data_IF_338773019604
#
_entry.id   IF_338773019604
#
_cell.length_a   1.000
_cell.length_b   1.000
_cell.length_c   1.000
_cell.angle_alpha   90.00
_cell.angle_beta   90.00
_cell.angle_gamma   90.00
#
_symmetry.space_group_name_H-M   'P 1'
#
loop_
_entity.id
_entity.type
_entity.pdbx_description
1 polymer ?
#
# COMPACT_ATOMS: atom_id res chain seq x y z
N UNK A 1 0.59 -26.70 -7.38
CA UNK A 1 0.37 -26.10 -9.38
C UNK A 1 -1.00 -25.51 -8.97
N UNK A 2 -0.97 -24.14 -9.96
CA UNK A 2 -1.65 -23.56 -10.41
C UNK A 2 -2.98 -24.28 -10.52
N UNK A 3 -4.51 -24.14 -10.33
CA UNK A 3 -5.26 -24.63 -10.94
C UNK A 3 -5.29 -24.30 -12.34
N UNK A 4 -6.01 -24.75 -13.41
CA UNK A 4 -6.68 -24.53 -14.41
C UNK A 4 -7.30 -23.10 -14.44
N UNK A 5 -8.11 -23.17 -14.01
CA UNK A 5 -8.87 -22.18 -13.94
C UNK A 5 -8.23 -20.62 -13.17
N UNK A 6 -7.01 -20.67 -12.53
CA UNK A 6 -6.01 -19.39 -12.86
C UNK A 6 -5.15 -19.66 -13.81
N UNK A 7 -4.62 -20.35 -14.15
CA UNK A 7 -3.49 -20.31 -15.42
C UNK A 7 -4.69 -19.12 -16.90
N UNK A 8 -5.96 -19.93 -16.84
CA UNK A 8 -6.94 -19.66 -17.62
C UNK A 8 -6.94 -18.06 -17.68
N UNK A 9 -7.01 -17.15 -16.18
CA UNK A 9 -7.26 -15.70 -15.54
C UNK A 9 -6.03 -15.50 -16.33
N UNK A 10 -4.44 -16.18 -16.04
CA UNK A 10 -3.14 -15.15 -16.16
C UNK A 10 -3.07 -14.99 -17.84
N UNK A 11 -3.56 -16.23 -18.56
CA UNK A 11 -3.47 -16.34 -19.69
C UNK A 11 -4.54 -15.02 -20.57
N UNK A 12 -5.80 -14.79 -20.37
CA UNK A 12 -6.24 -13.96 -20.43
C UNK A 12 -5.71 -12.54 -20.11
N UNK A 13 -5.45 -12.11 -18.69
CA UNK A 13 -4.79 -10.78 -18.63
C UNK A 13 -3.52 -10.76 -19.27
N UNK A 14 -2.30 -11.49 -19.92
CA UNK A 14 -1.26 -11.79 -20.32
C UNK A 14 -1.68 -11.25 -22.14
N UNK A 15 -3.24 -11.43 -22.52
CA UNK A 15 -3.34 -11.05 -24.02
C UNK A 15 -4.18 -9.79 -24.28
N UNK A 16 -4.41 -9.24 -23.33
CA UNK A 16 -4.99 -7.80 -23.74
C UNK A 16 -6.49 -7.79 -23.99
N UNK A 17 -7.05 -8.72 -23.79
CA UNK A 17 -9.00 -9.05 -24.42
C UNK A 17 -9.93 -8.28 -23.38
N UNK A 18 -8.70 -8.95 -21.67
CA UNK A 18 -10.00 -8.31 -20.65
C UNK A 18 -10.45 -6.95 -20.84
N UNK A 19 -11.73 -6.22 -20.91
CA UNK A 19 -12.30 -5.26 -20.44
C UNK A 19 -11.76 -5.23 -19.19
N UNK A 20 -11.11 -3.76 -18.49
CA UNK A 20 -10.43 -3.39 -17.00
C UNK A 20 -11.14 -2.98 -16.32
N UNK A 21 -12.49 -2.89 -16.66
CA UNK A 21 -13.96 -2.93 -15.85
C UNK A 21 -13.87 -4.32 -15.13
N UNK A 22 -14.16 -5.56 -16.02
CA UNK A 22 -14.55 -7.00 -15.98
C UNK A 22 -13.50 -7.33 -15.14
N UNK A 23 -12.07 -6.34 -15.20
CA UNK A 23 -11.07 -7.67 -14.26
C UNK A 23 -11.37 -6.53 -13.27
N UNK A 24 -11.55 -5.32 -12.81
CA UNK A 24 -11.44 -4.78 -11.51
C UNK A 24 -13.22 -5.88 -10.65
N UNK A 25 -14.18 -5.42 -11.80
CA UNK A 25 -15.10 -6.40 -11.14
C UNK A 25 -15.02 -7.86 -10.39
N UNK A 26 -14.05 -8.40 -10.95
CA UNK A 26 -13.56 -9.46 -10.39
C UNK A 26 -12.94 -9.36 -9.51
N UNK A 27 -11.90 -8.60 -9.44
CA UNK A 27 -11.12 -7.96 -7.84
C UNK A 27 -12.00 -8.02 -6.92
N UNK A 28 -13.33 -7.26 -7.05
CA UNK A 28 -14.37 -6.86 -5.91
C UNK A 28 -15.20 -7.71 -5.51
N UNK A 29 -15.63 -8.85 -6.76
CA UNK A 29 -15.76 -10.19 -6.14
C UNK A 29 -15.32 -11.39 -4.61
N UNK A 30 -13.85 -11.08 -4.80
CA UNK A 30 -12.97 -11.52 -3.35
C UNK A 30 -13.19 -10.76 -2.23
N UNK A 31 -14.18 -9.53 -2.39
CA UNK A 31 -14.50 -8.84 -1.13
C UNK A 31 -15.81 -9.31 -0.15
N UNK A 32 -16.52 -10.35 -0.77
CA UNK A 32 -17.50 -11.01 0.01
C UNK A 32 -16.82 -12.07 0.95
N UNK A 33 -16.22 -12.29 1.30
CA UNK A 33 -15.25 -13.01 2.67
C UNK A 33 -15.82 -12.56 3.78
N UNK A 34 -17.08 -12.91 4.27
CA UNK A 34 -18.15 -12.53 5.25
C UNK A 34 -17.09 -12.29 6.89
N UNK A 35 -15.90 -12.60 7.42
CA UNK A 35 -15.68 -12.77 8.30
C UNK A 35 -14.64 -10.93 8.54
N UNK A 36 -15.46 -10.19 9.13
CA UNK A 36 -15.09 -9.23 9.97
C UNK A 36 -14.14 -9.33 11.13
N UNK A 37 -12.83 -9.47 10.82
CA UNK A 37 -11.80 -9.16 11.49
C UNK A 37 -12.26 -7.88 12.37
N UNK A 38 -12.27 -7.76 13.66
CA UNK A 38 -12.30 -6.28 14.33
C UNK A 38 -11.00 -5.81 13.55
N UNK A 39 -10.45 -4.83 12.94
CA UNK A 39 -9.44 -4.42 12.41
C UNK A 39 -9.65 -2.81 12.80
N UNK A 40 -8.27 -2.10 13.50
CA UNK A 40 -8.27 -1.02 13.79
C UNK A 40 -7.84 -0.52 12.83
N UNK A 41 -8.41 0.15 11.72
CA UNK A 41 -7.49 0.80 10.62
C UNK A 41 -8.29 2.68 10.64
N UNK A 42 -7.60 3.20 10.00
CA UNK A 42 -8.09 4.84 9.35
C UNK A 42 -7.64 4.94 8.52
N UNK A 43 -9.08 5.45 7.65
CA UNK A 43 -8.97 5.72 6.08
C UNK A 43 -8.26 7.85 6.27
N UNK A 44 -7.05 8.02 5.83
CA UNK A 44 -6.55 9.29 6.00
C UNK A 44 -6.32 9.83 4.38
N UNK A 45 -5.33 10.70 3.92
CA UNK A 45 -4.70 10.70 2.57
C UNK A 45 -3.33 11.73 2.94
N UNK A 46 -2.84 11.69 1.49
CA UNK A 46 -1.57 12.02 1.83
C UNK A 46 -1.69 13.04 0.05
N UNK A 47 -0.76 14.24 -0.05
CA UNK A 47 -0.87 15.23 -1.04
C UNK A 47 0.20 15.07 -1.97
N UNK A 48 -0.37 14.91 -3.49
CA UNK A 48 0.17 14.44 -4.35
C UNK A 48 0.26 16.23 -5.04
N UNK A 49 0.91 17.17 -4.87
CA UNK A 49 0.53 18.49 -5.26
C UNK A 49 -1.03 18.84 -5.35
N UNK A 50 -2.11 18.77 -5.91
CA UNK A 50 -3.19 19.04 -6.13
C UNK A 50 -4.06 17.89 -5.57
N UNK A 51 -3.85 16.79 -5.68
CA UNK A 51 -4.12 15.65 -5.59
C UNK A 51 -4.49 14.93 -4.31
N UNK A 52 -5.67 14.32 -3.75
CA UNK A 52 -5.34 13.76 -2.63
C UNK A 52 -5.67 12.14 -2.64
N UNK A 53 -3.96 11.92 -2.18
CA UNK A 53 -4.18 10.43 -2.47
C UNK A 53 -4.51 9.70 -1.27
N UNK A 54 -5.70 8.58 -1.73
CA UNK A 54 -5.85 7.50 -0.11
C UNK A 54 -5.32 7.05 0.54
N UNK A 55 -5.00 6.85 1.65
CA UNK A 55 -4.56 5.78 2.50
C UNK A 55 -4.94 5.37 3.64
N UNK A 56 -4.63 4.02 3.30
CA UNK A 56 -5.44 3.25 4.81
C UNK A 56 -4.27 2.83 5.67
N UNK A 57 -4.38 2.81 7.16
CA UNK A 57 -3.68 2.69 8.20
C UNK A 57 -4.20 1.35 9.12
N UNK A 58 -3.74 0.86 9.26
CA UNK A 58 -3.97 -0.54 9.75
C UNK A 58 -2.92 -0.43 11.13
N UNK A 59 -3.27 -0.82 12.33
CA UNK A 59 -2.53 -0.70 13.19
C UNK A 59 -2.82 -1.79 14.29
N UNK A 60 -1.38 -2.03 14.90
CA UNK A 60 -1.29 -3.81 15.88
C UNK A 60 -1.90 -3.63 16.74
N UNK A 61 -2.56 -2.69 17.29
CA UNK A 61 -3.27 -2.19 18.62
C UNK A 61 -4.07 -1.06 18.92
N UNK A 62 -4.74 -1.08 19.70
CA UNK A 62 -5.90 -0.10 20.49
C UNK A 62 -4.85 1.48 20.81
N UNK A 63 -3.67 0.74 21.93
CA UNK A 63 -2.88 1.75 21.98
C UNK A 63 -2.10 2.28 20.72
N UNK A 64 -1.58 1.53 19.89
CA UNK A 64 -1.30 2.35 18.53
C UNK A 64 -2.01 3.37 17.71
N UNK A 65 -3.71 2.72 17.64
CA UNK A 65 -4.13 3.87 16.80
C UNK A 65 -4.37 5.08 17.87
N UNK A 66 -4.13 4.85 19.23
CA UNK A 66 -4.51 6.06 20.04
C UNK A 66 -3.35 7.15 20.29
N UNK A 67 -2.44 6.44 19.33
CA UNK A 67 -0.77 7.13 19.30
C UNK A 67 -0.05 6.60 20.57
N UNK A 68 -0.42 5.85 21.52
CA UNK A 68 0.15 5.59 22.49
C UNK A 68 1.69 4.95 22.20
N UNK A 69 2.84 5.47 22.64
CA UNK A 69 3.83 4.09 22.60
C UNK A 69 3.69 3.45 23.99
N UNK A 70 4.24 2.07 22.89
CA UNK A 70 4.72 0.51 23.60
C UNK A 70 5.95 1.16 24.25
N UNK A 71 6.29 0.90 25.75
CA UNK A 71 6.94 0.95 26.87
C UNK A 71 8.17 2.20 26.03
N UNK A 72 7.39 3.33 25.55
CA UNK A 72 7.90 4.78 25.13
C UNK A 72 8.61 4.82 23.50
N UNK A 73 8.62 3.62 23.02
CA UNK A 73 8.99 3.79 22.15
C UNK A 73 7.78 3.62 20.77
N UNK A 74 7.91 4.14 19.47
CA UNK A 74 7.31 4.25 18.53
C UNK A 74 7.66 2.96 17.51
N UNK A 75 6.16 3.02 16.73
CA UNK A 75 6.19 1.99 15.98
C UNK A 75 7.08 1.84 14.53
N UNK A 76 7.42 0.67 14.49
CA UNK A 76 7.49 0.65 13.45
C UNK A 76 6.47 0.50 11.80
N UNK A 77 6.65 0.98 10.67
CA UNK A 77 5.54 0.69 9.80
C UNK A 77 6.24 0.35 8.33
N UNK A 78 5.37 -0.78 7.96
CA UNK A 78 5.30 -1.43 6.41
C UNK A 78 4.10 -0.53 5.62
N UNK A 79 4.95 0.48 4.86
CA UNK A 79 4.44 1.21 3.75
C UNK A 79 4.40 -0.04 2.49
N UNK A 80 2.97 -0.04 2.37
CA UNK A 80 2.47 -1.44 1.80
C UNK A 80 2.15 -0.57 0.04
N UNK A 81 2.31 -1.06 -1.34
CA UNK A 81 1.28 -0.61 -2.55
C UNK A 81 1.30 -2.37 -3.05
N UNK A 82 0.02 -2.23 -3.17
CA UNK A 82 -0.86 -3.16 -3.81
C UNK A 82 -0.49 -3.46 -5.37
N UNK A 83 -0.46 -4.88 -5.74
CA UNK A 83 -0.19 -5.46 -6.90
C UNK A 83 -1.67 -5.08 -8.25
N UNK A 84 -1.71 -5.95 -8.67
CA UNK A 84 -2.26 -5.60 -9.96
C UNK A 84 -2.05 -5.12 -11.63
N UNK A 85 -0.73 -5.22 -11.55
CA UNK A 85 -0.25 -4.75 -13.03
C UNK A 85 -0.19 -3.05 -13.30
N UNK A 86 -0.74 -2.17 -11.99
CA UNK A 86 -0.70 -0.82 -12.46
C UNK A 86 -2.71 -0.32 -12.97
N UNK A 87 -3.60 -1.27 -13.17
CA UNK A 87 -4.63 -1.70 -14.02
C UNK A 87 -5.38 -1.63 -13.09
N UNK A 88 -5.22 -2.78 -12.05
CA UNK A 88 -6.53 -3.73 -11.16
C UNK A 88 -5.90 -3.42 -9.48
N UNK A 89 -6.88 -4.03 -8.93
CA UNK A 89 -6.66 -4.41 -7.55
C UNK A 89 -7.02 -2.45 -6.63
N UNK A 90 -7.30 -2.97 -5.36
CA UNK A 90 -7.24 -1.72 -4.38
C UNK A 90 -6.83 -1.74 -3.15
N UNK A 91 -6.40 -0.83 -2.04
CA UNK A 91 -6.39 -0.74 -1.00
C UNK A 91 -7.51 -2.09 -0.31
N UNK A 92 -8.60 -1.80 -0.55
CA UNK A 92 -10.16 -2.96 -0.39
C UNK A 92 -9.88 -4.32 -0.10
N UNK A 93 -9.24 -4.64 -1.65
CA UNK A 93 -8.98 -6.00 -1.86
C UNK A 93 -7.55 -6.61 -1.08
N UNK A 94 -6.66 -5.69 -0.52
CA UNK A 94 -5.91 -6.41 0.36
C UNK A 94 -6.15 -5.90 2.11
N UNK A 95 -7.34 -5.24 2.30
CA UNK A 95 -7.87 -5.27 3.60
C UNK A 95 -7.37 -6.12 4.17
N UNK A 96 -8.04 -7.40 4.02
CA UNK A 96 -7.47 -8.65 4.96
C UNK A 96 -5.70 -8.65 5.19
N UNK A 97 -4.98 -8.68 4.04
CA UNK A 97 -3.55 -8.79 4.18
C UNK A 97 -2.91 -8.25 5.18
N UNK A 98 -2.98 -7.06 4.65
CA UNK A 98 -2.37 -5.93 5.46
C UNK A 98 -3.07 -5.41 7.16
N UNK A 99 -4.16 -6.01 7.77
CA UNK A 99 -4.88 -6.09 8.92
C UNK A 99 -4.24 -6.82 9.53
N UNK A 100 -3.27 -8.36 8.90
CA UNK A 100 -2.96 -9.65 9.52
C UNK A 100 -1.69 -9.14 9.64
N UNK A 101 -1.02 -8.39 8.41
CA UNK A 101 0.67 -8.34 8.81
C UNK A 101 0.90 -7.34 9.83
N UNK A 102 -0.63 -6.01 10.01
CA UNK A 102 0.03 -5.68 11.30
C UNK A 102 0.00 -5.91 12.34
N UNK A 103 -1.06 -7.38 12.45
CA UNK A 103 -1.41 -7.86 13.62
C UNK A 103 -0.28 -8.69 14.32
N UNK A 104 0.80 -9.46 13.09
CA UNK A 104 1.30 -10.46 13.08
C UNK A 104 2.68 -9.60 13.36
N UNK A 105 2.92 -8.18 13.00
CA UNK A 105 4.26 -8.19 13.10
C UNK A 105 4.44 -6.99 14.08
N UNK A 106 2.91 -6.53 14.38
CA UNK A 106 3.26 -5.28 15.39
C UNK A 106 3.96 -4.33 15.00
N UNK A 107 3.71 -3.69 13.83
CA UNK A 107 4.02 -3.12 12.51
C UNK A 107 2.65 -1.81 12.38
N UNK A 108 2.60 -0.70 12.02
CA UNK A 108 1.90 0.05 11.30
C UNK A 108 1.99 -0.51 10.01
N UNK A 109 0.60 -0.81 9.42
CA UNK A 109 0.69 -0.75 7.92
C UNK A 109 0.05 0.51 7.26
N UNK A 110 0.99 0.74 6.33
CA UNK A 110 0.57 2.16 5.80
C UNK A 110 0.14 1.37 4.05
N UNK A 111 -1.74 1.31 3.78
CA UNK A 111 -1.63 0.73 2.41
C UNK A 111 -1.84 1.89 1.20
N UNK A 112 -1.45 2.44 0.40
CA UNK A 112 -1.54 3.67 -0.61
C UNK A 112 -2.54 2.94 -1.73
N UNK A 113 -3.84 3.73 -2.20
CA UNK A 113 -4.53 3.72 -3.36
C UNK A 113 -4.09 5.02 -4.08
N UNK A 114 -2.87 4.23 -4.95
CA UNK A 114 -2.47 5.19 -6.11
C UNK A 114 -3.49 5.31 -7.88
N UNK A 115 -3.57 5.92 -8.04
CA UNK A 115 -4.13 6.09 -9.14
C UNK A 115 -4.22 4.96 -10.28
N UNK A 116 -4.56 4.48 -11.18
CA UNK A 116 -4.58 3.38 -11.97
C UNK A 116 -4.89 4.21 -13.42
N UNK A 117 -4.31 2.74 -14.33
CA UNK A 117 -4.06 3.10 -15.35
C UNK A 117 -5.43 2.51 -16.10
N UNK A 118 -6.56 2.50 -17.01
CA UNK A 118 -6.12 3.40 -18.23
C UNK A 118 -6.32 5.04 -18.27
N UNK A 119 -6.78 5.07 -17.03
CA UNK A 119 -7.23 6.57 -16.93
C UNK A 119 -5.89 7.24 -16.54
N UNK A 120 -5.03 6.79 -15.56
CA UNK A 120 -3.40 7.49 -15.42
C UNK A 120 -2.91 6.89 -15.50
N UNK A 121 -2.04 7.20 -16.73
CA UNK A 121 -0.84 6.85 -17.36
C UNK A 121 0.32 6.78 -16.19
N UNK A 122 1.41 6.25 -16.85
CA UNK A 122 2.96 6.63 -16.03
C UNK A 122 3.02 7.92 -16.59
N UNK A 123 3.80 8.39 -15.44
CA UNK A 123 4.25 8.20 -14.32
C UNK A 123 2.98 8.36 -12.98
N UNK A 124 1.88 8.89 -13.55
CA UNK A 124 0.99 9.12 -12.10
C UNK A 124 1.15 8.46 -11.25
N UNK A 125 1.03 6.74 -11.07
CA UNK A 125 0.72 5.58 -10.61
C UNK A 125 2.23 5.97 -9.39
N UNK A 126 3.24 5.94 -9.57
CA UNK A 126 4.58 6.21 -9.29
C UNK A 126 4.89 7.07 -8.16
N UNK A 127 3.92 8.67 -8.69
CA UNK A 127 4.57 9.87 -8.29
C UNK A 127 3.11 9.69 -7.29
N UNK A 128 2.16 9.20 -6.95
CA UNK A 128 1.23 8.95 -5.79
C UNK A 128 2.06 8.16 -4.61
N UNK A 129 2.53 6.80 -5.33
CA UNK A 129 3.62 6.15 -4.49
C UNK A 129 4.71 6.84 -3.76
N UNK A 130 5.22 7.70 -4.41
CA UNK A 130 6.19 8.57 -4.31
C UNK A 130 5.90 9.55 -3.09
N UNK A 131 5.21 10.16 -3.41
CA UNK A 131 3.80 11.13 -2.32
C UNK A 131 3.69 10.77 -1.13
N UNK A 132 3.04 9.29 -1.06
CA UNK A 132 2.78 8.77 0.38
C UNK A 132 4.26 8.18 1.22
N UNK A 133 5.18 7.89 0.39
CA UNK A 133 6.33 7.70 0.72
C UNK A 133 7.07 8.97 1.74
N UNK A 134 7.13 9.97 0.81
CA UNK A 134 7.93 11.28 1.13
C UNK A 134 6.80 11.88 2.52
N UNK A 135 5.46 11.47 2.39
CA UNK A 135 4.98 12.35 3.75
C UNK A 135 4.90 10.66 4.94
N UNK A 136 5.21 9.82 5.27
CA UNK A 136 5.45 9.11 6.02
C UNK A 136 7.08 9.38 6.52
N UNK A 137 7.97 9.47 5.69
CA UNK A 137 9.71 9.87 6.03
C UNK A 137 9.89 11.33 6.11
N UNK A 138 9.10 11.97 6.15
CA UNK A 138 9.06 14.01 6.64
C UNK A 138 8.17 13.76 8.04
N UNK A 139 7.28 12.79 8.48
CA UNK A 139 6.64 13.19 9.21
C UNK A 139 5.66 14.27 9.38
N UNK A 140 4.92 14.26 7.66
CA UNK A 140 3.94 15.17 7.77
C UNK A 140 2.69 13.77 8.20
N UNK A 141 2.52 12.71 8.52
CA UNK A 141 1.27 11.97 8.70
C UNK A 141 1.38 12.23 10.27
N UNK A 142 0.60 12.36 11.42
CA UNK A 142 0.74 12.42 12.71
C UNK A 142 0.01 10.80 13.32
N UNK A 143 1.45 10.23 13.13
CA UNK A 143 1.30 8.61 13.28
C UNK A 143 2.59 8.24 14.47
N UNK A 144 1.98 7.67 15.71
CA UNK A 144 3.01 7.32 16.36
C UNK A 144 4.46 5.80 15.31
N UNK A 145 4.50 6.56 14.86
CA UNK A 145 5.48 6.17 13.85
C UNK A 145 6.95 6.43 13.83
N UNK A 146 8.21 5.41 13.49
CA UNK A 146 9.45 5.55 13.91
C UNK A 146 9.86 5.87 12.48
N UNK A 147 10.49 7.22 12.39
CA UNK A 147 10.74 7.25 10.98
C UNK A 147 11.77 6.53 10.23
N UNK A 148 12.89 6.00 11.27
CA UNK A 148 13.97 5.16 11.14
C UNK A 148 13.85 3.72 10.76
N UNK A 149 12.24 2.71 10.80
CA UNK A 149 11.98 2.03 11.00
C UNK A 149 11.26 1.85 9.91
N UNK A 150 10.96 2.26 8.94
CA UNK A 150 10.26 2.03 7.80
C UNK A 150 10.68 1.22 6.65
N UNK A 151 9.79 0.20 6.78
CA UNK A 151 9.98 -0.64 5.08
C UNK A 151 8.77 -0.98 4.04
N UNK A 152 9.60 -0.76 3.12
CA UNK A 152 8.78 -0.88 1.89
C UNK A 152 8.44 -2.25 1.64
N UNK A 153 7.11 -2.40 1.31
CA UNK A 153 6.78 -3.74 0.90
C UNK A 153 5.36 -3.60 -0.32
N UNK A 154 5.19 -4.85 -1.11
CA UNK A 154 5.00 -4.75 -2.02
C UNK A 154 4.33 -6.26 -3.08
N UNK A 155 3.68 -6.28 -3.52
CA UNK A 155 3.27 -7.07 -4.84
C UNK A 155 3.57 -7.09 -6.50
N UNK A 156 3.93 -8.17 -6.54
CA UNK A 156 4.12 -8.31 -8.04
C UNK A 156 4.50 -6.83 -8.65
N UNK A 157 3.85 -5.85 -9.35
CA UNK A 157 4.28 -4.93 -10.54
C UNK A 157 5.27 -3.76 -9.51
N UNK A 158 5.33 -4.05 -8.18
CA UNK A 158 5.34 -2.73 -6.85
C UNK A 158 7.16 -3.20 -7.39
N UNK A 159 7.41 -4.27 -7.09
CA UNK A 159 9.01 -4.28 -7.68
C UNK A 159 9.94 -3.58 -8.41
N UNK A 160 9.34 -3.37 -9.85
CA UNK A 160 10.04 -2.15 -10.52
C UNK A 160 10.04 -0.39 -9.68
N UNK A 161 8.80 -0.84 -8.76
CA UNK A 161 9.31 0.39 -7.32
C UNK A 161 10.39 0.71 -6.48
N UNK A 162 10.59 -0.37 -5.91
CA UNK A 162 12.15 -0.83 -5.38
C UNK A 162 12.97 -0.03 -5.85
N UNK A 163 13.66 0.09 -7.44
CA UNK A 163 14.47 0.66 -7.92
C UNK A 163 14.27 2.06 -8.11
N UNK A 164 13.19 2.54 -8.15
CA UNK A 164 13.09 3.89 -8.26
C UNK A 164 12.91 4.36 -6.99
N UNK A 165 12.52 3.68 -6.34
CA UNK A 165 13.04 4.59 -4.80
C UNK A 165 13.65 4.26 -4.20
N UNK A 166 14.67 3.21 -4.55
CA UNK A 166 16.44 3.40 -3.85
C UNK A 166 16.67 4.50 -4.63
N UNK A 167 16.97 4.65 -5.75
CA UNK A 167 17.79 6.12 -6.02
C UNK A 167 17.51 7.23 -5.30
N UNK A 168 15.70 7.69 -5.32
CA UNK A 168 15.45 8.78 -4.36
C UNK A 168 15.63 9.02 -3.12
N UNK A 169 15.53 8.13 -2.54
CA UNK A 169 15.39 7.64 -1.10
C UNK A 169 16.91 7.60 -0.94
N UNK A 170 17.87 7.29 -1.63
CA UNK A 170 18.98 7.53 -0.90
C UNK A 170 19.96 8.70 -1.32
N UNK A 171 19.04 9.94 -1.87
CA UNK A 171 18.77 11.30 -1.83
C UNK A 171 18.76 11.76 -0.42
N UNK A 172 17.54 11.14 0.01
CA UNK A 172 16.60 11.69 1.35
C UNK A 172 17.05 11.26 2.47
N UNK A 173 18.20 9.51 2.48
CA UNK A 173 19.01 9.21 3.39
C UNK A 173 20.30 10.32 3.79
N UNK A 174 20.99 9.92 2.66
CA UNK A 174 22.22 10.89 2.64
C UNK A 174 22.25 12.17 2.99
N UNK A 175 20.89 12.98 2.62
CA UNK A 175 20.77 14.68 3.03
C UNK A 175 20.38 14.33 4.52
N UNK A 176 19.86 13.24 5.08
CA UNK A 176 19.50 13.41 6.77
C UNK A 176 20.46 12.48 7.33
N UNK A 177 21.17 11.83 7.06
CA UNK A 177 22.62 11.27 7.88
C UNK A 177 23.69 11.92 6.87
N UNK A 178 24.54 13.45 6.84
CA UNK A 178 25.81 13.62 6.32
C UNK A 178 27.15 12.53 6.61
#
# INVERSE_FOLDING_TARGET
MISKTMQTILHALSYGNIEVEASRRLADIKKLDAMRIFVKKLDTKVYNGAYEVPVRLYFPSEEAMSGEPVDGEKYPVLLFFHGGGWVTESVENYDRVCSRMAQSTGHIVMSVEYRLAPEYHFPVPLEDCYAAAKALYTGRLILPADPDRITIIGDSAVRSNFQFFSCEYYNIIVRKYP
#
